data_IF_665666418027
#
_entry.id   IF_665666418027
#
_cell.length_a   1.000
_cell.length_b   1.000
_cell.length_c   1.000
_cell.angle_alpha   90.00
_cell.angle_beta   90.00
_cell.angle_gamma   90.00
#
_symmetry.space_group_name_H-M   'P 1'
#
loop_
_entity.id
_entity.type
_entity.pdbx_description
1 polymer ?
#
# COMPACT_ATOMS: atom_id res chain seq x y z
N UNK A 1 -12.53 -9.33 -25.05
CA UNK A 1 -11.65 -10.43 -25.43
C UNK A 1 -10.02 -10.34 -24.87
N UNK A 2 -9.44 -11.33 -24.33
CA UNK A 2 -7.89 -10.72 -24.39
C UNK A 2 -7.01 -11.45 -25.31
N UNK A 3 -5.87 -10.90 -25.35
CA UNK A 3 -4.95 -11.64 -26.17
C UNK A 3 -3.94 -12.38 -25.34
N UNK A 4 -3.49 -13.41 -26.17
CA UNK A 4 -2.57 -14.21 -25.61
C UNK A 4 -1.24 -13.35 -25.48
N UNK A 5 -0.69 -12.30 -26.26
CA UNK A 5 0.01 -11.72 -26.14
C UNK A 5 0.27 -11.20 -25.01
N UNK A 6 -0.80 -10.35 -24.20
CA UNK A 6 -1.21 -9.70 -23.14
C UNK A 6 -0.58 -10.49 -21.84
N UNK A 7 -1.06 -12.12 -21.89
CA UNK A 7 -0.78 -12.54 -21.04
C UNK A 7 0.27 -12.57 -20.87
N UNK A 8 1.54 -13.20 -21.76
CA UNK A 8 2.80 -13.38 -21.90
C UNK A 8 3.31 -12.24 -21.42
N UNK A 9 3.38 -10.84 -21.61
CA UNK A 9 3.69 -9.60 -21.33
C UNK A 9 3.71 -9.98 -19.90
N UNK A 10 2.05 -9.92 -19.06
CA UNK A 10 1.98 -10.22 -17.84
C UNK A 10 3.20 -11.39 -17.00
N UNK A 11 3.36 -12.03 -17.82
CA UNK A 11 4.60 -13.52 -17.23
C UNK A 11 5.82 -12.58 -17.41
N UNK A 12 6.22 -11.89 -18.15
CA UNK A 12 7.31 -11.04 -18.42
C UNK A 12 7.35 -10.00 -17.35
N UNK A 13 6.81 -9.36 -16.98
CA UNK A 13 7.04 -8.28 -15.92
C UNK A 13 7.16 -9.30 -14.47
N UNK A 14 6.16 -9.92 -14.54
CA UNK A 14 6.88 -11.08 -13.22
C UNK A 14 7.97 -11.19 -13.11
N UNK A 15 8.24 -12.21 -14.18
CA UNK A 15 10.00 -12.85 -13.93
C UNK A 15 10.92 -11.75 -13.91
N UNK A 16 10.25 -10.49 -14.53
CA UNK A 16 11.78 -9.66 -14.53
C UNK A 16 11.26 -8.96 -13.42
N UNK A 17 10.31 -8.64 -12.22
CA UNK A 17 9.98 -8.45 -10.98
C UNK A 17 10.70 -9.35 -10.50
N UNK A 18 10.97 -10.72 -10.16
CA UNK A 18 11.38 -11.64 -9.12
C UNK A 18 12.63 -11.63 -9.64
N UNK A 19 13.67 -11.03 -10.76
CA UNK A 19 14.91 -11.39 -11.19
C UNK A 19 15.56 -9.89 -10.07
N UNK A 20 14.32 -8.86 -9.46
CA UNK A 20 15.06 -7.39 -9.24
C UNK A 20 14.40 -8.22 -7.38
N UNK A 21 13.63 -9.24 -7.41
CA UNK A 21 13.59 -9.51 -6.28
C UNK A 21 14.77 -10.51 -5.00
N UNK A 22 15.54 -11.15 -5.84
CA UNK A 22 16.86 -12.38 -6.02
C UNK A 22 17.69 -11.35 -5.42
N UNK A 23 17.38 -9.95 -5.84
CA UNK A 23 19.07 -9.15 -5.43
C UNK A 23 18.96 -8.42 -4.04
N UNK A 24 17.94 -8.72 -3.73
CA UNK A 24 17.73 -8.41 -1.85
C UNK A 24 17.88 -7.08 -1.97
N UNK A 25 17.94 -5.75 -2.70
CA UNK A 25 18.73 -4.59 -2.25
C UNK A 25 17.37 -3.59 -3.19
N UNK A 26 17.85 -2.52 -2.03
CA UNK A 26 16.25 -1.39 -2.17
C UNK A 26 15.87 -0.74 -3.43
N UNK A 27 17.09 -0.51 -4.37
CA UNK A 27 16.91 -0.12 -5.53
C UNK A 27 16.13 -1.05 -6.20
N UNK A 28 16.36 -2.23 -6.32
CA UNK A 28 16.00 -3.20 -6.84
C UNK A 28 14.31 -3.66 -6.64
N UNK A 29 14.18 -3.62 -4.80
CA UNK A 29 12.68 -4.13 -4.79
C UNK A 29 11.99 -2.86 -5.16
N UNK A 30 12.50 -1.67 -4.91
CA UNK A 30 11.76 -0.64 -5.80
C UNK A 30 10.97 -0.82 -7.39
N UNK A 31 11.93 -1.17 -8.31
CA UNK A 31 11.63 -1.98 -8.93
C UNK A 31 10.70 -2.55 -9.35
N UNK A 32 10.85 -3.58 -8.85
CA UNK A 32 9.95 -4.88 -8.74
C UNK A 32 8.15 -4.89 -8.02
N UNK A 33 8.21 -3.74 -6.80
CA UNK A 33 7.17 -3.35 -6.78
C UNK A 33 7.12 -2.39 -7.89
N UNK A 34 6.95 -1.62 -8.80
CA UNK A 34 6.35 -0.72 -10.16
C UNK A 34 6.34 -1.77 -10.70
N UNK A 35 7.27 -3.20 -11.04
CA UNK A 35 6.65 -3.92 -12.30
C UNK A 35 5.52 -4.63 -11.51
N UNK A 36 5.86 -4.79 -10.25
CA UNK A 36 4.38 -5.79 -10.03
C UNK A 36 3.12 -5.07 -10.21
N UNK A 37 2.79 -3.92 -9.38
CA UNK A 37 2.10 -2.64 -9.21
C UNK A 37 1.51 -2.90 -10.99
N UNK A 38 1.77 -2.61 -11.52
CA UNK A 38 1.55 -2.52 -13.39
C UNK A 38 1.21 -3.78 -13.66
N UNK A 39 1.62 -4.74 -13.34
CA UNK A 39 0.69 -5.95 -13.54
C UNK A 39 -0.34 -6.14 -12.86
N UNK A 40 -0.98 -5.66 -11.42
CA UNK A 40 -1.80 -5.49 -11.30
C UNK A 40 -2.67 -4.74 -11.85
N UNK A 41 -2.64 -3.29 -12.36
CA UNK A 41 -3.13 -2.68 -13.20
C UNK A 41 -4.04 -2.76 -13.93
N UNK A 42 -2.73 -3.83 -15.25
CA UNK A 42 -3.19 -4.10 -16.17
C UNK A 42 -3.94 -4.77 -16.39
N UNK A 43 -3.58 -6.19 -15.70
CA UNK A 43 -4.38 -7.24 -15.17
C UNK A 43 -6.96 -6.85 -14.45
N UNK A 44 -6.30 -5.93 -13.54
CA UNK A 44 -7.97 -5.63 -13.28
C UNK A 44 -8.42 -4.78 -14.61
N UNK A 45 -7.40 -3.41 -15.26
CA UNK A 45 -7.85 -2.62 -16.32
C UNK A 45 -8.92 -3.63 -17.29
N UNK A 46 -7.61 -5.10 -17.79
CA UNK A 46 -8.15 -5.57 -18.73
C UNK A 46 -9.48 -6.98 -18.92
N UNK A 47 -9.80 -6.93 -17.35
CA UNK A 47 -10.69 -7.75 -17.28
C UNK A 47 -11.77 -6.78 -16.75
N UNK A 48 -12.07 -5.58 -16.83
CA UNK A 48 -12.64 -4.71 -16.24
C UNK A 48 -13.30 -4.11 -17.50
N UNK A 49 -12.38 -4.18 -18.65
CA UNK A 49 -12.82 -4.09 -20.15
C UNK A 49 -13.66 -4.88 -20.48
N UNK A 50 -13.58 -6.15 -20.32
CA UNK A 50 -13.97 -7.32 -20.80
C UNK A 50 -15.34 -7.80 -20.44
N UNK A 51 -15.63 -7.37 -19.06
CA UNK A 51 -17.06 -6.94 -18.39
C UNK A 51 -17.79 -5.80 -19.44
N UNK A 52 -16.88 -4.74 -19.59
CA UNK A 52 -17.84 -3.93 -20.14
C UNK A 52 -18.31 -3.78 -21.50
N UNK A 53 -17.36 -4.73 -22.11
CA UNK A 53 -17.82 -5.38 -23.65
C UNK A 53 -19.25 -5.97 -23.68
N UNK A 54 -18.78 -6.96 -22.61
CA UNK A 54 -20.05 -7.87 -22.76
C UNK A 54 -21.53 -7.75 -22.22
N UNK A 55 -21.19 -6.44 -20.99
CA UNK A 55 -22.50 -5.69 -21.00
C UNK A 55 -23.16 -4.86 -22.02
N UNK A 56 -22.25 -3.82 -22.50
CA UNK A 56 -22.45 -2.97 -23.28
C UNK A 56 -23.21 -4.27 -25.01
N UNK A 57 -22.70 -5.16 -25.03
CA UNK A 57 -22.88 -5.72 -26.41
C UNK A 57 -24.41 -6.82 -25.85
N UNK A 58 -24.96 -6.86 -24.68
CA UNK A 58 -26.28 -7.42 -24.05
C UNK A 58 -26.95 -6.52 -24.01
N UNK A 59 -28.04 -6.00 -25.00
CA UNK A 59 -28.69 -4.74 -25.30
C UNK A 59 -29.97 -5.13 -24.06
N UNK A 60 -29.82 -6.43 -23.52
CA UNK A 60 -31.06 -7.68 -23.23
C UNK A 60 -30.87 -7.70 -21.94
N UNK A 61 -29.76 -7.28 -20.90
CA UNK A 61 -29.73 -7.44 -18.94
C UNK A 61 -30.32 -5.89 -19.20
N UNK A 62 -31.13 -5.80 -18.24
CA UNK A 62 -31.18 -4.93 -17.54
C UNK A 62 -30.50 -4.45 -16.01
N UNK A 63 -29.38 -3.79 -16.22
CA UNK A 63 -28.41 -3.54 -15.48
C UNK A 63 -28.83 -2.58 -14.45
N UNK A 64 -28.22 -2.87 -13.35
CA UNK A 64 -28.91 -1.37 -12.31
C UNK A 64 -28.26 -0.34 -12.47
N UNK A 65 -28.48 0.87 -12.60
CA UNK A 65 -28.26 2.17 -11.90
C UNK A 65 -26.60 2.32 -11.13
N UNK A 66 -26.90 1.64 -10.20
CA UNK A 66 -25.60 1.64 -9.52
C UNK A 66 -24.35 1.12 -9.91
N UNK A 67 -24.88 -0.41 -10.51
CA UNK A 67 -23.71 -1.26 -10.96
C UNK A 67 -23.25 -0.53 -12.49
N UNK A 68 -24.06 -0.22 -13.28
CA UNK A 68 -23.75 0.81 -14.27
C UNK A 68 -22.60 2.18 -13.76
N UNK A 69 -23.10 2.57 -12.73
CA UNK A 69 -22.24 3.49 -12.10
C UNK A 69 -20.52 3.04 -11.66
N UNK A 70 -20.37 1.68 -10.87
CA UNK A 70 -19.63 1.01 -10.71
C UNK A 70 -18.42 0.76 -11.54
N UNK A 71 -19.22 0.35 -12.71
CA UNK A 71 -18.50 -0.34 -13.93
C UNK A 71 -17.47 0.69 -14.75
N UNK A 72 -18.29 2.14 -14.21
CA UNK A 72 -18.03 3.38 -15.26
C UNK A 72 -16.73 4.01 -14.65
N UNK A 73 -17.06 3.73 -12.89
CA UNK A 73 -15.48 4.22 -11.94
C UNK A 73 -14.50 3.70 -12.22
N UNK A 74 -14.83 1.94 -12.30
CA UNK A 74 -13.65 1.20 -12.27
C UNK A 74 -13.11 1.00 -13.92
N UNK A 75 -13.76 1.67 -14.56
CA UNK A 75 -13.16 2.12 -16.23
C UNK A 75 -12.18 3.43 -16.11
N UNK A 76 -12.15 3.88 -14.95
CA UNK A 76 -11.25 5.33 -14.87
C UNK A 76 -9.93 4.82 -14.58
N UNK A 77 -9.50 5.95 -14.38
CA UNK A 77 -7.43 5.87 -14.08
C UNK A 77 -7.02 5.53 -12.62
N UNK A 78 -8.49 5.55 -11.75
CA UNK A 78 -7.99 5.08 -10.26
C UNK A 78 -7.73 3.63 -9.98
N UNK A 79 -6.73 3.32 -9.55
CA UNK A 79 -6.79 2.18 -9.24
C UNK A 79 -7.43 1.46 -7.83
N UNK A 80 -7.72 2.07 -6.78
CA UNK A 80 -8.41 1.51 -5.82
C UNK A 80 -9.88 2.06 -6.14
N UNK A 81 -10.54 2.52 -7.16
CA UNK A 81 -11.41 1.73 -7.77
C UNK A 81 -11.77 0.54 -8.32
N UNK A 82 -10.63 0.16 -9.65
CA UNK A 82 -10.34 -0.55 -10.30
C UNK A 82 -10.65 -2.29 -9.31
N UNK A 83 -10.05 -2.03 -8.27
CA UNK A 83 -9.11 -2.97 -7.48
C UNK A 83 -10.99 -3.44 -6.06
N UNK A 84 -11.24 -2.30 -5.54
CA UNK A 84 -12.87 -2.27 -5.36
C UNK A 84 -14.00 -3.00 -5.95
N UNK A 85 -13.91 -2.43 -7.11
CA UNK A 85 -14.74 -3.29 -8.43
C UNK A 85 -14.58 -5.31 -8.27
N UNK A 86 -13.31 -5.36 -8.60
CA UNK A 86 -12.51 -6.67 -8.40
C UNK A 86 -13.54 -7.47 -6.84
N UNK A 87 -13.74 -6.63 -5.79
CA UNK A 87 -14.58 -7.61 -4.15
C UNK A 87 -15.85 -7.58 -5.05
N UNK A 88 -16.74 -6.88 -5.83
CA UNK A 88 -17.71 -6.77 -5.85
C UNK A 88 -18.44 -7.52 -6.66
N UNK A 89 -17.17 -8.53 -7.78
CA UNK A 89 -17.21 -9.34 -8.57
C UNK A 89 -16.70 -10.40 -7.97
N UNK A 90 -16.35 -10.24 -6.29
CA UNK A 90 -15.50 -12.01 -5.84
C UNK A 90 -14.56 -12.47 -6.72
N UNK A 91 -13.53 -11.16 -7.50
CA UNK A 91 -12.22 -11.59 -7.48
C UNK A 91 -11.33 -11.94 -6.93
N UNK A 92 -10.96 -11.09 -5.69
CA UNK A 92 -10.53 -10.71 -4.70
C UNK A 92 -11.17 -10.58 -3.54
N UNK A 93 -10.72 -10.78 -2.11
CA UNK A 93 -11.59 -10.70 -0.97
C UNK A 93 -11.17 -9.31 -0.30
N UNK A 94 -12.25 -9.01 0.25
CA UNK A 94 -12.03 -7.17 1.27
C UNK A 94 -10.34 -7.04 1.45
N UNK A 95 -10.13 -8.30 2.49
CA UNK A 95 -8.57 -8.09 2.96
C UNK A 95 -7.12 -7.94 1.65
N UNK A 96 -7.64 -8.78 0.77
CA UNK A 96 -6.85 -8.64 -0.62
C UNK A 96 -6.83 -7.30 -1.03
N UNK A 97 -8.16 -6.73 -1.32
CA UNK A 97 -8.42 -5.39 -1.71
C UNK A 97 -7.27 -4.30 -0.95
N UNK A 98 -8.01 -4.08 0.56
CA UNK A 98 -6.82 -2.92 1.53
C UNK A 98 -5.25 -2.83 1.23
N UNK A 99 -4.84 -4.62 1.22
CA UNK A 99 -3.41 -4.68 1.36
C UNK A 99 -2.75 -3.96 -0.30
N UNK A 100 -3.52 -5.03 -1.46
CA UNK A 100 -2.89 -4.18 -2.85
C UNK A 100 -3.44 -2.42 -3.06
N UNK A 101 -4.47 -1.74 -1.78
CA UNK A 101 -4.67 -0.34 -1.97
C UNK A 101 -3.61 0.21 -1.44
N UNK A 102 -2.91 -0.20 -0.45
CA UNK A 102 -2.28 -0.40 0.75
C UNK A 102 -0.58 -0.14 -0.29
N UNK A 103 -0.22 -1.50 -0.91
CA UNK A 103 0.80 -1.52 -1.51
C UNK A 103 0.87 -1.21 -3.29
N UNK A 104 0.03 -0.51 -3.42
CA UNK A 104 -0.33 1.12 -4.60
C UNK A 104 0.35 2.07 -3.88
N UNK A 105 0.11 2.77 -2.63
CA UNK A 105 0.48 3.39 -1.85
C UNK A 105 1.95 3.87 -1.90
N UNK A 106 2.49 2.31 -1.50
CA UNK A 106 3.39 2.46 -1.08
C UNK A 106 4.48 3.09 -2.49
N UNK A 107 4.20 1.97 -3.34
CA UNK A 107 4.39 2.34 -4.87
C UNK A 107 4.92 3.35 -5.22
N UNK A 108 3.53 4.51 -5.00
CA UNK A 108 3.26 5.93 -4.63
C UNK A 108 4.80 6.46 -3.97
N UNK A 109 4.72 6.32 -2.77
CA UNK A 109 5.49 7.02 -2.10
C UNK A 109 6.94 6.46 -2.43
N UNK A 110 7.47 5.80 -2.60
CA UNK A 110 8.45 5.24 -2.64
C UNK A 110 8.77 6.01 -4.36
N UNK A 111 8.30 6.19 -4.95
CA UNK A 111 8.07 6.78 -6.43
C UNK A 111 8.65 8.62 -6.51
N UNK A 112 7.65 9.36 -5.26
CA UNK A 112 7.59 10.73 -5.11
C UNK A 112 8.43 11.42 -4.06
N UNK A 113 8.64 10.77 -2.98
CA UNK A 113 8.94 10.83 -1.71
C UNK A 113 10.51 10.06 -1.40
N UNK A 114 11.36 9.76 -2.23
CA UNK A 114 12.42 8.88 -1.81
C UNK A 114 12.42 7.49 -0.85
N UNK A 115 13.54 7.57 -0.10
CA UNK A 115 13.25 5.82 0.60
C UNK A 115 12.95 6.24 1.83
N UNK A 116 11.69 6.66 2.27
CA UNK A 116 10.77 5.82 2.96
C UNK A 116 10.23 4.62 3.33
N UNK A 117 10.64 3.91 4.61
CA UNK A 117 10.19 2.62 4.54
C UNK A 117 11.27 1.73 4.10
N UNK A 118 12.60 1.95 3.94
CA UNK A 118 13.67 1.06 3.37
C UNK A 118 13.79 -0.20 4.34
N UNK A 119 13.27 -0.48 4.99
CA UNK A 119 13.55 -1.44 5.95
C UNK A 119 12.65 -2.85 5.92
N UNK A 120 11.44 -2.22 4.88
CA UNK A 120 10.35 -3.21 5.05
C UNK A 120 9.75 -3.42 3.28
N UNK A 121 10.96 -3.01 2.50
CA UNK A 121 10.62 -2.65 1.24
C UNK A 121 10.66 -4.09 0.30
N UNK A 122 11.43 -4.46 0.84
CA UNK A 122 11.94 -6.01 0.29
C UNK A 122 10.76 -6.97 0.92
N UNK A 123 10.18 -7.11 2.10
CA UNK A 123 9.16 -8.02 2.67
C UNK A 123 7.66 -7.45 1.77
N UNK A 124 7.48 -6.08 1.54
CA UNK A 124 6.43 -5.05 0.94
C UNK A 124 6.28 -5.68 -0.46
N UNK A 125 7.80 -5.51 -1.16
CA UNK A 125 7.64 -5.95 -2.22
C UNK A 125 7.63 -7.44 -2.48
N UNK A 126 7.71 -8.83 -1.83
CA UNK A 126 7.21 -9.86 -1.73
C UNK A 126 5.81 -10.05 -1.67
N UNK A 127 4.89 -9.61 -0.65
CA UNK A 127 4.19 -9.45 0.11
C UNK A 127 3.23 -9.43 -1.75
N UNK A 128 3.29 -8.26 -2.48
CA UNK A 128 3.17 -7.94 -3.24
C UNK A 128 3.13 -8.94 -4.71
N UNK A 129 4.27 -9.83 -4.89
CA UNK A 129 4.42 -10.70 -5.82
C UNK A 129 3.55 -11.84 -5.57
N UNK A 130 3.18 -11.78 -4.30
CA UNK A 130 2.62 -13.07 -4.00
C UNK A 130 1.29 -12.78 -4.22
N UNK A 131 0.71 -11.72 -3.75
CA UNK A 131 -1.06 -11.45 -3.62
C UNK A 131 -1.19 -10.88 -4.78
N UNK A 132 -0.28 -10.61 -6.19
CA UNK A 132 -0.45 -10.66 -7.05
C UNK A 132 -0.38 -11.57 -8.46
N UNK A 133 0.46 -12.52 -7.66
CA UNK A 133 0.35 -14.23 -8.44
C UNK A 133 -1.20 -14.47 -7.96
N UNK A 134 -1.09 -15.23 -6.73
CA UNK A 134 -2.72 -15.55 -6.13
C UNK A 134 -3.84 -15.11 -7.19
N UNK A 135 -3.57 -13.66 -7.40
CA UNK A 135 -4.65 -13.27 -8.07
C UNK A 135 -4.98 -14.02 -9.46
N UNK A 136 -3.95 -13.27 -10.31
CA UNK A 136 -3.76 -14.15 -11.46
C UNK A 136 -3.93 -15.57 -11.68
N UNK A 137 -3.58 -16.33 -10.88
CA UNK A 137 -4.12 -17.81 -10.74
C UNK A 137 -5.33 -18.32 -10.38
N UNK A 138 -6.17 -16.73 -9.91
CA UNK A 138 -7.45 -16.75 -9.94
C UNK A 138 -8.51 -16.53 -11.01
N UNK A 139 -7.76 -15.80 -12.27
CA UNK A 139 -7.98 -15.16 -12.70
C UNK A 139 -8.78 -16.03 -14.30
N UNK A 140 -10.02 -15.87 -14.26
CA UNK A 140 -10.99 -16.49 -15.12
C UNK A 140 -10.78 -15.34 -16.50
N UNK A 141 -10.02 -16.07 -17.41
CA UNK A 141 -9.63 -14.84 -18.74
C UNK A 141 -10.96 -15.05 -19.45
N UNK A 142 -12.18 -15.95 -19.41
CA UNK A 142 -13.08 -15.92 -20.37
C UNK A 142 -12.53 -16.26 -22.10
N UNK A 143 -12.75 -15.51 -23.00
CA UNK A 143 -12.32 -16.30 -23.98
C UNK A 143 -11.28 -15.33 -24.36
N UNK A 144 -10.59 -16.04 -24.90
CA UNK A 144 -8.82 -15.28 -25.68
C UNK A 144 -9.04 -15.75 -27.05
N UNK A 145 -7.83 -14.51 -27.32
CA UNK A 145 -7.72 -14.73 -28.55
C UNK A 145 -6.10 -15.33 -29.00
N UNK A 146 -5.59 -16.51 -30.04
CA UNK A 146 -4.24 -16.28 -30.44
C UNK A 146 -3.94 -15.77 -32.07
N UNK A 147 -3.39 -14.60 -32.02
CA UNK A 147 -2.96 -14.37 -33.34
C UNK A 147 -1.64 -15.39 -33.37
N UNK A 148 -1.14 -15.73 -35.07
CA UNK A 148 -0.28 -15.61 -35.59
C UNK A 148 0.86 -14.33 -35.54
N UNK A 149 0.82 -13.44 -35.10
CA UNK A 149 1.79 -12.54 -34.62
C UNK A 149 1.83 -12.50 -33.36
N UNK A 150 1.57 -13.08 -32.32
CA UNK A 150 1.90 -13.37 -31.10
C UNK A 150 3.49 -14.00 -31.02
N UNK A 151 4.44 -13.06 -29.89
CA UNK A 151 5.62 -13.53 -29.70
C UNK A 151 5.69 -14.00 -28.12
N UNK A 152 5.82 -15.09 -28.03
CA UNK A 152 6.17 -15.55 -26.31
C UNK A 152 7.73 -15.53 -26.39
N UNK A 153 7.69 -14.74 -24.76
CA UNK A 153 9.41 -14.23 -24.89
C UNK A 153 9.87 -15.34 -24.24
N UNK A 154 11.44 -15.18 -24.69
CA UNK A 154 12.01 -16.24 -23.59
C UNK A 154 11.62 -15.80 -22.24
N UNK A 155 11.80 -15.43 -21.49
CA UNK A 155 11.01 -15.05 -20.04
C UNK A 155 9.30 -16.10 -19.94
N UNK A 156 8.37 -15.71 -20.63
CA UNK A 156 7.67 -16.53 -20.32
C UNK A 156 7.58 -17.80 -21.06
N UNK A 157 8.43 -18.39 -21.56
CA UNK A 157 8.71 -19.77 -21.79
C UNK A 157 9.43 -20.73 -20.52
N UNK A 158 10.12 -19.62 -20.18
CA UNK A 158 10.70 -20.51 -18.70
C UNK A 158 9.49 -21.47 -17.67
N UNK A 159 7.79 -20.88 -18.23
CA UNK A 159 6.77 -21.07 -17.42
C UNK A 159 5.63 -22.12 -18.25
N UNK A 160 5.72 -21.33 -19.41
CA UNK A 160 4.95 -21.62 -20.46
C UNK A 160 5.10 -23.32 -21.33
N UNK A 161 6.94 -23.44 -21.38
CA UNK A 161 7.19 -24.42 -21.77
C UNK A 161 6.95 -23.79 -23.36
N UNK A 162 7.66 -25.28 -24.41
CA UNK A 162 7.45 -25.11 -25.61
C UNK A 162 6.30 -26.05 -25.87
N UNK A 163 5.12 -24.93 -26.53
CA UNK A 163 4.01 -25.67 -27.34
C UNK A 163 4.13 -26.29 -28.47
N UNK A 164 3.48 -26.87 -29.31
CA UNK A 164 3.18 -27.54 -30.39
C UNK A 164 2.52 -26.45 -31.28
N UNK A 165 1.22 -26.02 -31.02
CA UNK A 165 0.70 -25.04 -31.36
C UNK A 165 0.33 -23.42 -31.13
N UNK A 166 -0.74 -23.70 -30.00
CA UNK A 166 -0.87 -22.85 -29.09
C UNK A 166 -1.03 -22.89 -27.14
N UNK A 167 -0.88 -21.75 -26.85
CA UNK A 167 -0.80 -21.83 -25.33
C UNK A 167 -2.54 -21.83 -24.71
N UNK A 168 -2.83 -22.70 -23.70
CA UNK A 168 -4.32 -22.56 -23.32
C UNK A 168 -4.17 -21.67 -22.21
N UNK A 169 -5.37 -21.36 -21.69
CA UNK A 169 -5.63 -21.06 -20.32
C UNK A 169 -4.74 -21.72 -19.42
N UNK A 170 -4.95 -23.06 -19.07
CA UNK A 170 -4.31 -24.10 -18.16
C UNK A 170 -2.83 -23.78 -18.32
N UNK A 171 -1.71 -23.51 -19.07
CA UNK A 171 -0.96 -23.03 -19.54
C UNK A 171 -0.60 -21.62 -18.42
N UNK A 172 -1.49 -20.74 -18.87
CA UNK A 172 -1.34 -19.14 -18.11
C UNK A 172 -1.44 -19.69 -16.85
N UNK A 173 -2.80 -20.15 -16.35
CA UNK A 173 -2.93 -20.64 -14.97
C UNK A 173 -1.93 -21.15 -14.34
N UNK A 174 -1.25 -22.41 -15.20
CA UNK A 174 -0.12 -23.01 -14.10
C UNK A 174 1.34 -22.41 -14.31
N UNK A 175 1.19 -21.59 -15.16
CA UNK A 175 2.32 -20.47 -15.39
C UNK A 175 2.36 -19.59 -14.42
N UNK A 176 1.46 -18.96 -13.60
CA UNK A 176 1.13 -17.61 -13.06
C UNK A 176 1.33 -18.83 -11.75
N UNK A 177 0.53 -20.23 -11.50
CA UNK A 177 0.80 -20.81 -10.39
C UNK A 177 2.38 -20.92 -9.79
N UNK A 178 2.97 -21.27 -10.48
CA UNK A 178 4.48 -21.46 -10.31
C UNK A 178 5.46 -19.74 -9.82
N UNK A 179 4.97 -19.11 -10.19
CA UNK A 179 5.24 -17.79 -9.65
C UNK A 179 4.73 -17.35 -8.71
N UNK A 180 3.74 -18.16 -7.80
CA UNK A 180 3.02 -18.05 -6.47
C UNK A 180 3.66 -18.83 -5.45
N UNK A 181 4.05 -20.25 -5.84
CA UNK A 181 5.25 -21.31 -5.28
C UNK A 181 6.51 -20.82 -5.05
N UNK A 182 7.01 -19.77 -6.35
CA UNK A 182 8.18 -18.90 -6.25
C UNK A 182 8.03 -18.23 -4.68
N UNK A 183 6.92 -17.36 -4.77
CA UNK A 183 6.74 -15.98 -3.80
C UNK A 183 6.63 -16.71 -2.23
N UNK A 184 6.70 -18.43 -2.38
CA UNK A 184 6.48 -18.62 -0.69
C UNK A 184 7.69 -19.35 -0.87
N UNK A 185 8.47 -19.84 -1.55
CA UNK A 185 9.98 -20.21 -0.88
C UNK A 185 10.98 -18.82 -0.82
N UNK A 186 10.52 -17.44 -1.37
CA UNK A 186 11.23 -16.18 -1.00
C UNK A 186 11.04 -15.78 0.59
N UNK A 187 10.21 -16.42 1.15
CA UNK A 187 9.80 -16.06 2.49
C UNK A 187 8.66 -15.52 2.74
N UNK A 188 8.02 -15.21 3.78
CA UNK A 188 7.01 -14.84 4.83
C UNK A 188 7.41 -14.17 5.81
N UNK A 189 8.24 -13.13 5.41
CA UNK A 189 8.33 -11.73 6.47
C UNK A 189 7.86 -10.84 7.02
N UNK A 190 6.76 -10.70 6.28
CA UNK A 190 5.84 -9.37 6.70
C UNK A 190 5.32 -8.74 7.64
N UNK A 191 4.80 -9.46 8.67
CA UNK A 191 4.08 -9.12 10.04
C UNK A 191 5.86 -8.67 10.58
N UNK A 192 6.48 -9.92 10.77
CA UNK A 192 7.85 -9.58 11.26
C UNK A 192 8.27 -7.84 11.36
N UNK A 193 8.55 -7.55 9.69
CA UNK A 193 9.04 -6.48 9.53
C UNK A 193 8.59 -5.47 9.64
N UNK A 194 7.06 -5.22 9.46
CA UNK A 194 5.84 -4.07 9.45
C UNK A 194 5.56 -3.91 11.25
N UNK A 195 6.07 -5.22 12.26
CA UNK A 195 6.28 -4.86 13.52
C UNK A 195 7.31 -4.57 13.92
N UNK A 196 8.46 -4.74 13.27
CA UNK A 196 10.11 -3.81 13.73
C UNK A 196 10.11 -2.72 13.36
N UNK A 197 9.55 -2.10 12.24
CA UNK A 197 9.22 -0.43 11.64
C UNK A 197 8.24 0.20 12.42
N UNK A 198 7.22 -0.04 12.87
CA UNK A 198 6.18 -0.19 13.64
C UNK A 198 7.07 0.35 15.05
N UNK A 199 7.47 -0.92 15.76
CA UNK A 199 8.20 -0.54 17.34
C UNK A 199 9.07 0.57 16.84
N UNK A 200 10.15 0.63 15.94
CA UNK A 200 11.35 1.23 15.33
C UNK A 200 11.09 2.94 16.01
N UNK A 201 9.56 3.31 14.90
CA UNK A 201 8.44 4.48 15.10
C UNK A 201 8.02 4.75 16.13
N UNK A 202 7.31 4.07 16.85
CA UNK A 202 6.94 4.51 18.27
C UNK A 202 8.02 4.63 19.09
N UNK A 203 9.37 4.00 19.30
CA UNK A 203 10.54 4.17 19.97
C UNK A 203 10.98 5.66 19.60
N UNK A 204 11.39 5.91 18.58
CA UNK A 204 11.65 7.40 17.70
C UNK A 204 10.95 8.26 18.35
N UNK A 205 9.35 8.21 18.16
CA UNK A 205 8.93 9.32 18.96
C UNK A 205 8.72 9.24 20.41
N UNK A 206 8.87 7.81 20.75
CA UNK A 206 8.70 8.41 22.40
C UNK A 206 9.83 9.10 22.71
N UNK A 207 10.98 8.83 22.60
CA UNK A 207 12.67 9.45 22.57
C UNK A 207 12.31 11.06 22.57
N UNK A 208 11.83 11.12 21.33
CA UNK A 208 11.56 12.72 20.68
C UNK A 208 11.01 13.79 21.81
N UNK A 209 9.64 13.03 22.49
CA UNK A 209 8.67 13.54 23.10
C UNK A 209 9.25 13.76 24.34
N UNK A 210 9.92 12.78 24.86
CA UNK A 210 10.87 12.99 26.03
C UNK A 210 11.61 13.92 26.13
N UNK A 211 12.93 13.50 24.94
CA UNK A 211 13.46 14.55 24.56
C UNK A 211 13.39 16.26 24.85
N UNK A 212 12.21 16.53 24.01
CA UNK A 212 12.43 17.96 23.82
C UNK A 212 11.31 18.28 25.38
N UNK A 213 10.36 17.84 25.52
CA UNK A 213 9.78 18.05 27.17
C UNK A 213 10.97 17.87 27.91
N UNK A 214 12.01 18.04 28.01
CA UNK A 214 12.84 17.53 29.36
C UNK A 214 12.55 16.25 30.19
N UNK A 215 11.48 15.55 29.47
CA UNK A 215 10.92 14.46 30.78
C UNK A 215 11.82 13.54 31.16
N UNK A 216 12.40 13.23 32.45
CA UNK A 216 12.60 11.64 32.52
C UNK A 216 12.11 10.41 31.81
N UNK A 217 12.86 9.54 31.51
CA UNK A 217 12.36 8.30 30.97
C UNK A 217 11.42 7.86 32.16
N UNK A 218 10.43 8.51 32.63
CA UNK A 218 9.30 8.07 34.16
C UNK A 218 8.42 7.02 33.37
N UNK A 219 7.78 5.81 33.77
CA UNK A 219 6.42 5.46 33.29
C UNK A 219 5.59 5.65 33.16
N UNK A 220 5.59 7.04 33.83
CA UNK A 220 4.60 7.86 34.13
C UNK A 220 4.45 9.12 32.88
N UNK A 221 4.49 8.96 32.10
CA UNK A 221 4.86 10.27 31.37
C UNK A 221 3.73 11.57 31.51
N UNK A 222 3.29 12.48 31.53
CA UNK A 222 2.23 13.24 31.27
C UNK A 222 1.67 13.78 30.32
N UNK A 223 0.40 13.96 30.46
CA UNK A 223 -0.01 14.52 28.69
C UNK A 223 0.30 16.21 28.80
N UNK A 224 0.76 16.02 29.05
CA UNK A 224 1.68 17.95 29.14
C UNK A 224 3.09 17.56 28.10
N UNK A 225 3.71 16.62 28.49
CA UNK A 225 4.87 16.32 28.06
C UNK A 225 5.07 16.25 26.67
N UNK A 226 3.99 15.97 26.13
CA UNK A 226 2.90 15.82 24.47
C UNK A 226 2.59 16.95 23.75
N UNK A 227 2.11 17.54 24.41
CA UNK A 227 1.55 19.22 24.39
C UNK A 227 2.87 19.74 24.23
N UNK A 228 3.72 19.74 24.95
CA UNK A 228 4.78 20.72 25.27
C UNK A 228 5.65 20.58 24.04
N UNK A 229 5.86 18.75 23.75
CA UNK A 229 6.84 18.80 22.86
C UNK A 229 6.38 19.64 21.24
N UNK A 230 5.08 19.47 20.85
CA UNK A 230 4.31 19.95 19.86
C UNK A 230 4.34 21.34 19.99
N UNK A 231 4.37 21.72 20.71
CA UNK A 231 4.49 23.62 21.34
C UNK A 231 5.71 23.70 20.59
N UNK A 232 6.55 23.37 21.51
CA UNK A 232 8.10 23.82 21.12
C UNK A 232 8.21 23.80 19.56
N UNK A 233 8.52 22.37 19.09
CA UNK A 233 8.36 22.40 17.63
C UNK A 233 8.00 22.93 16.79
N UNK A 234 6.60 23.30 16.97
CA UNK A 234 5.80 24.26 16.27
C UNK A 234 6.41 25.58 16.55
N UNK A 235 7.00 26.30 17.30
CA UNK A 235 7.64 27.62 17.64
C UNK A 235 8.87 27.58 16.98
N UNK A 236 9.94 26.81 16.63
CA UNK A 236 10.67 26.80 16.21
C UNK A 236 10.74 26.85 14.48
N UNK A 237 9.64 26.70 14.02
CA UNK A 237 8.87 27.58 12.43
C UNK A 237 9.60 29.10 12.24
N UNK A 238 10.42 29.05 10.96
CA UNK A 238 10.34 30.66 11.01
C UNK A 238 8.89 31.27 10.80
N UNK A 239 7.92 31.03 10.23
CA UNK A 239 6.42 31.47 9.95
C UNK A 239 5.32 31.13 11.16
N UNK A 240 5.81 30.60 12.12
CA UNK A 240 5.32 30.56 13.40
C UNK A 240 3.99 31.33 14.04
N UNK A 241 4.28 32.53 13.66
CA UNK A 241 3.62 33.31 14.26
C UNK A 241 2.66 33.94 12.93
N UNK A 242 2.55 33.35 11.69
CA UNK A 242 1.67 33.77 10.89
C UNK A 242 0.80 32.30 10.98
N UNK A 243 1.24 31.16 10.91
CA UNK A 243 0.64 29.73 11.10
C UNK A 243 -0.31 30.40 12.34
N UNK A 244 0.06 30.48 13.57
CA UNK A 244 -0.92 30.31 14.34
C UNK A 244 -2.17 31.81 14.35
N UNK A 245 -1.70 32.80 13.64
CA UNK A 245 -2.62 33.82 13.57
C UNK A 245 -3.79 33.08 12.66
N UNK A 246 -3.50 32.13 11.74
CA UNK A 246 -4.85 31.27 10.96
C UNK A 246 -5.30 30.67 11.55
N UNK A 247 -4.89 29.97 13.10
CA UNK A 247 -5.21 28.78 13.99
C UNK A 247 -6.33 30.04 14.82
N UNK A 248 -5.93 31.31 14.95
CA UNK A 248 -6.67 32.18 15.65
C UNK A 248 -5.79 32.33 17.27
N UNK A 249 -4.67 33.12 16.68
CA UNK A 249 -3.76 33.17 17.60
C UNK A 249 -3.90 34.82 17.56
N UNK A 250 -4.39 35.86 18.87
CA UNK A 250 -4.45 36.91 18.77
C UNK A 250 -3.50 37.70 19.24
N UNK A 251 -1.92 38.55 18.68
CA UNK A 251 -1.00 39.39 19.58
C UNK A 251 -1.33 40.15 20.23
N UNK A 252 -2.49 41.32 19.87
CA UNK A 252 -3.01 42.22 20.59
C UNK A 252 -3.54 41.68 22.34
N UNK A 253 -3.42 40.47 22.28
CA UNK A 253 -4.20 40.63 23.49
C UNK A 253 -2.78 39.86 24.55
N UNK A 254 -1.89 40.53 24.04
CA UNK A 254 -0.38 40.40 24.57
C UNK A 254 -0.18 39.06 25.64
N UNK A 255 -0.90 37.88 24.88
CA UNK A 255 -0.10 36.93 25.25
C UNK A 255 1.26 36.30 24.59
N UNK A 256 1.76 35.75 24.48
CA UNK A 256 3.02 35.28 24.16
C UNK A 256 2.74 33.65 23.12
N UNK A 257 2.82 33.52 22.00
CA UNK A 257 2.55 32.43 21.19
C UNK A 257 2.71 31.19 21.67
N UNK A 258 3.76 30.93 22.38
CA UNK A 258 4.09 29.47 23.21
C UNK A 258 3.27 29.39 23.73
N UNK A 259 2.46 30.30 24.74
CA UNK A 259 1.75 30.33 25.81
C UNK A 259 0.53 30.26 26.02
N UNK A 260 -0.22 31.04 25.02
CA UNK A 260 -0.95 30.32 23.99
C UNK A 260 -1.47 29.27 23.48
N UNK A 261 0.09 28.79 23.02
CA UNK A 261 -0.32 27.29 22.46
C UNK A 261 -0.58 26.15 23.47
N UNK A 262 0.41 26.37 24.53
CA UNK A 262 0.82 25.74 25.86
C UNK A 262 -0.82 25.14 26.26
N UNK A 263 -0.97 26.80 26.48
CA UNK A 263 -2.40 26.68 27.41
C UNK A 263 -3.62 26.90 27.01
N UNK A 264 -4.06 27.15 25.37
CA UNK A 264 -5.28 27.62 25.22
C UNK A 264 -6.01 27.08 23.71
N UNK A 265 -4.33 26.49 23.09
CA UNK A 265 -4.66 26.23 21.54
C UNK A 265 -5.11 24.13 21.77
N UNK A 266 -6.03 23.85 21.12
CA UNK A 266 -6.09 22.23 21.52
C UNK A 266 -5.68 21.61 20.42
N UNK A 267 -4.30 21.17 21.13
CA UNK A 267 -3.90 20.12 20.01
C UNK A 267 -4.94 18.76 19.63
N UNK A 268 -4.65 18.18 18.38
CA UNK A 268 -4.90 17.43 18.05
C UNK A 268 -4.57 15.54 18.76
N UNK A 269 -3.41 16.08 19.77
CA UNK A 269 -2.87 14.70 20.56
C UNK A 269 -2.38 15.43 21.45
N UNK A 270 -3.53 15.95 22.49
CA UNK A 270 -3.22 16.41 23.98
C UNK A 270 -2.90 15.40 24.74
N UNK A 271 -2.86 14.03 24.72
CA UNK A 271 -2.85 12.74 26.03
C UNK A 271 -1.35 11.90 25.08
N UNK A 272 -0.99 11.58 25.93
CA UNK A 272 -0.03 10.43 25.31
C UNK A 272 -0.39 9.61 24.57
N UNK A 273 0.25 9.18 23.11
CA UNK A 273 -0.38 8.27 22.42
C UNK A 273 0.11 7.00 22.64
N UNK A 274 1.73 7.11 22.89
CA UNK A 274 2.40 5.87 23.40
C UNK A 274 2.17 4.57 23.97
N UNK A 275 1.05 4.57 24.90
CA UNK A 275 0.87 3.42 25.40
C UNK A 275 -0.13 2.87 24.39
N UNK A 276 -1.19 3.99 23.97
CA UNK A 276 -2.10 3.22 22.76
C UNK A 276 -1.47 2.43 21.31
N UNK A 277 -0.54 3.72 21.22
CA UNK A 277 0.72 2.62 20.43
C UNK A 277 0.93 1.24 19.95
N UNK A 278 1.38 1.15 21.93
CA UNK A 278 2.32 -0.16 21.71
C UNK A 278 1.07 -0.85 21.97
N UNK A 279 -0.39 -0.78 22.03
CA UNK A 279 -1.56 -1.71 21.80
C UNK A 279 -1.54 -2.21 20.75
N UNK A 280 -1.52 -1.11 19.95
CA UNK A 280 -2.00 -1.34 18.16
C UNK A 280 -0.60 -2.34 17.79
N UNK A 281 0.59 -2.02 18.34
CA UNK A 281 1.45 -2.77 18.06
C UNK A 281 1.08 -4.65 18.59
N UNK A 282 1.18 -4.43 19.47
CA UNK A 282 1.15 -6.26 19.94
C UNK A 282 -0.16 -6.56 18.80
N UNK A 283 -1.27 -6.03 18.99
CA UNK A 283 -2.41 -6.56 18.18
C UNK A 283 -1.57 -7.04 16.50
N UNK A 284 -0.72 -5.96 16.13
CA UNK A 284 -0.43 -6.45 14.70
C UNK A 284 0.77 -7.57 15.04
N UNK A 285 1.81 -7.88 15.90
CA UNK A 285 1.84 -8.91 16.15
C UNK A 285 1.46 -10.26 16.23
N UNK A 286 0.25 -10.20 17.04
CA UNK A 286 -0.74 -11.15 17.18
C UNK A 286 -2.13 -11.49 15.48
N UNK A 287 -1.16 -11.06 14.68
CA UNK A 287 -2.09 -11.14 13.52
C UNK A 287 -1.48 -12.69 12.94
N UNK A 288 -2.61 -13.15 12.37
CA UNK A 288 -1.91 -14.50 11.21
C UNK A 288 -1.90 -13.86 9.91
N UNK A 289 -3.06 -13.11 9.47
CA UNK A 289 -3.37 -12.79 8.02
C UNK A 289 -2.13 -11.89 7.58
N UNK A 290 -1.44 -12.15 6.67
CA UNK A 290 -0.62 -10.69 5.91
C UNK A 290 -1.24 -9.54 5.57
N UNK A 291 -2.16 -9.67 5.15
CA UNK A 291 -3.48 -8.77 4.65
C UNK A 291 -3.82 -7.75 5.87
N UNK A 292 -4.54 -8.17 6.62
CA UNK A 292 -5.11 -7.64 8.11
C UNK A 292 -3.88 -6.81 9.02
N UNK A 293 -2.50 -7.78 8.79
CA UNK A 293 -1.34 -6.99 9.51
C UNK A 293 -1.27 -5.44 8.45
N UNK A 294 -0.82 -5.57 7.21
CA UNK A 294 -0.71 -4.84 6.78
C UNK A 294 -1.40 -3.82 6.76
N UNK A 295 -2.75 -4.23 6.50
CA UNK A 295 -3.83 -3.14 6.83
C UNK A 295 -3.61 -2.13 8.22
N UNK A 296 -3.80 -3.24 8.95
CA UNK A 296 -3.35 -2.36 10.83
C UNK A 296 -2.10 -1.48 10.62
N UNK A 297 -1.04 -1.56 9.40
CA UNK A 297 0.17 -0.87 9.92
C UNK A 297 -0.37 0.29 9.05
N UNK A 298 -0.64 0.45 7.62
CA UNK A 298 -0.97 1.44 7.46
C UNK A 298 -2.12 2.25 7.96
N UNK A 299 -3.25 1.69 8.41
CA UNK A 299 -4.03 2.86 9.02
C UNK A 299 -3.06 3.15 10.29
N UNK A 300 -2.02 2.44 10.78
CA UNK A 300 -1.86 3.40 11.79
C UNK A 300 -0.45 4.03 11.19
N UNK A 301 0.40 4.36 10.30
CA UNK A 301 1.14 5.71 10.03
C UNK A 301 0.55 6.63 9.33
N UNK A 302 -1.10 6.08 8.65
CA UNK A 302 -1.47 7.28 8.33
C UNK A 302 -2.31 8.22 9.33
N UNK A 303 -3.21 7.87 10.41
CA UNK A 303 -3.78 8.27 11.77
C UNK A 303 -2.41 9.02 12.77
N UNK A 304 -0.85 8.63 12.42
CA UNK A 304 -0.21 8.73 13.62
C UNK A 304 1.11 10.49 13.00
N UNK A 305 0.29 10.28 11.38
CA UNK A 305 1.24 11.02 10.64
C UNK A 305 1.13 12.62 11.01
N UNK A 306 0.79 13.12 10.82
CA UNK A 306 1.00 14.19 11.56
C UNK A 306 1.43 14.44 12.81
N UNK A 307 1.00 13.68 13.87
CA UNK A 307 1.87 14.08 15.10
C UNK A 307 3.51 13.74 14.71
N UNK A 308 4.12 12.43 13.83
CA UNK A 308 4.99 12.12 13.81
C UNK A 308 5.66 13.33 12.95
N UNK A 309 5.19 13.63 11.83
CA UNK A 309 5.76 14.52 10.99
C UNK A 309 6.28 16.05 12.01
N UNK A 310 5.43 16.19 13.26
CA UNK A 310 5.41 17.56 13.90
C UNK A 310 6.94 17.03 15.25
N UNK A 311 6.92 16.13 15.02
CA UNK A 311 7.73 15.69 15.95
C UNK A 311 9.43 15.34 15.37
N UNK A 312 9.46 15.46 13.99
CA UNK A 312 10.81 15.02 13.12
C UNK A 312 11.05 16.25 12.09
N UNK A 313 10.33 17.07 12.15
CA UNK A 313 10.69 17.63 11.75
C UNK A 313 11.63 19.50 12.87
#
# INVERSE_FOLDING_TARGET
MIETQFLTDLLDQLDLALDQLILNDRNHDRFAIILIDNVAELAFHARIVSIADIELDRKTIVISSDSQKQLRRALGRGFDQKVRFGVTKGWISQEQCDAMIGLHGFRNSSYHQGLRHEEILHSLAIAYFRLVSEFLVSYNFGSYVTSSSDRVSYRALKYLGTPSYSYSIEHFTAAFRRLEEISVILGDTLIRDLASDMSSTIESSDSSISFISCSDDTPERRDWSVVFAQTFVFTQDEDAEEKAVDLGYNKAEGKRLFDWLLEDYRWQVSRDPIPGWRNRLNSLRAEVSPWRALKKYCDFMEQTNDIRLTLYE
#
